data_IF_568383460368
#
_entry.id   IF_568383460368
#
_cell.length_a   1.000
_cell.length_b   1.000
_cell.length_c   1.000
_cell.angle_alpha   90.00
_cell.angle_beta   90.00
_cell.angle_gamma   90.00
#
_symmetry.space_group_name_H-M   'P 1'
#
loop_
_entity.id
_entity.type
_entity.pdbx_description
1 polymer ?
#
# COMPACT_ATOMS: atom_id res chain seq x y z
N UNK A 1 -13.01 10.65 6.18
CA UNK A 1 -12.69 9.01 5.10
C UNK A 1 -11.83 8.20 6.40
N UNK A 2 -11.99 6.58 5.96
CA UNK A 2 -11.23 5.20 6.75
C UNK A 2 -10.18 5.55 6.32
N UNK A 3 -9.09 4.97 7.34
CA UNK A 3 -7.68 5.00 6.61
C UNK A 3 -7.66 3.83 5.53
N UNK A 4 -8.18 2.96 5.09
CA UNK A 4 -8.89 1.74 4.36
C UNK A 4 -9.33 2.55 3.14
N UNK A 5 -10.28 3.40 2.81
CA UNK A 5 -10.08 3.79 1.67
C UNK A 5 -9.45 4.59 1.21
N UNK A 6 -8.14 5.51 1.90
CA UNK A 6 -7.25 6.45 1.29
C UNK A 6 -6.23 5.10 0.98
N UNK A 7 -5.69 4.00 1.45
CA UNK A 7 -4.92 2.88 1.01
C UNK A 7 -5.40 2.73 -0.01
N UNK A 8 -6.85 1.80 -0.43
CA UNK A 8 -7.26 1.42 -1.85
C UNK A 8 -7.11 2.58 -2.72
N UNK A 9 -7.55 3.99 -2.32
CA UNK A 9 -7.31 4.78 -3.52
C UNK A 9 -6.00 4.83 -3.92
N UNK A 10 -4.79 4.76 -2.63
CA UNK A 10 -3.32 4.99 -3.24
C UNK A 10 -2.99 3.93 -4.00
N UNK A 11 -3.46 2.62 -3.74
CA UNK A 11 -3.07 1.51 -4.77
C UNK A 11 -4.11 1.42 -5.74
N UNK A 12 -5.15 1.76 -5.82
CA UNK A 12 -6.30 1.87 -7.52
C UNK A 12 -5.33 3.16 -8.15
N UNK A 13 -4.72 3.47 -7.78
CA UNK A 13 -3.92 4.57 -8.79
C UNK A 13 -2.16 4.58 -9.28
N UNK A 14 -2.43 3.86 -8.19
CA UNK A 14 -0.10 2.77 -8.56
C UNK A 14 -0.79 1.92 -9.61
N UNK A 15 -1.36 1.07 -9.13
CA UNK A 15 -2.74 -0.35 -10.17
C UNK A 15 -3.11 -0.71 -10.83
N UNK A 16 -3.42 0.66 -11.45
CA UNK A 16 -5.26 1.21 -12.56
C UNK A 16 -5.93 0.61 -12.03
N UNK A 17 -6.59 0.15 -10.87
CA UNK A 17 -7.37 -0.28 -10.38
C UNK A 17 -8.85 -0.19 -10.32
N UNK A 18 -10.12 -0.62 -10.76
CA UNK A 18 -11.19 -0.35 -10.40
C UNK A 18 -11.35 -0.43 -9.13
N UNK A 19 -12.58 0.20 -8.92
CA UNK A 19 -13.33 0.39 -7.35
C UNK A 19 -13.59 -0.97 -7.27
N UNK A 20 -13.82 -2.00 -7.95
CA UNK A 20 -14.45 -3.12 -7.61
C UNK A 20 -13.11 -4.21 -7.42
N UNK A 21 -12.40 -4.14 -7.34
CA UNK A 21 -10.57 -5.15 -7.50
C UNK A 21 -10.42 -5.54 -5.72
N UNK A 22 -10.06 -6.84 -6.43
CA UNK A 22 -9.87 -7.59 -4.56
C UNK A 22 -8.63 -6.98 -4.05
N UNK A 23 -8.76 -6.07 -3.22
CA UNK A 23 -7.73 -5.62 -2.75
C UNK A 23 -7.02 -6.46 -1.95
N UNK A 24 -7.77 -7.78 -1.44
CA UNK A 24 -7.05 -9.20 -0.03
C UNK A 24 -6.07 -9.39 -0.96
N UNK A 25 -6.97 -9.97 -1.98
CA UNK A 25 -5.48 -11.00 -2.84
C UNK A 25 -4.05 -10.02 -3.20
N UNK A 26 -4.15 -8.81 -3.40
CA UNK A 26 -3.01 -7.71 -3.84
C UNK A 26 -1.96 -7.96 -3.18
N UNK A 27 -1.61 -8.74 -3.57
CA UNK A 27 0.40 -8.56 -3.02
C UNK A 27 1.81 -8.89 -4.03
N UNK A 28 2.82 -8.51 -3.88
CA UNK A 28 3.70 -8.81 -4.51
C UNK A 28 3.74 -10.16 -5.21
N UNK A 29 3.66 -11.27 -4.29
CA UNK A 29 3.57 -12.59 -4.97
C UNK A 29 2.51 -13.05 -5.36
N UNK A 30 1.42 -12.35 -5.43
CA UNK A 30 0.13 -12.52 -6.34
C UNK A 30 0.16 -11.42 -7.39
N UNK A 31 0.60 -10.31 -7.46
CA UNK A 31 0.55 -9.48 -8.89
C UNK A 31 1.94 -9.56 -9.23
N UNK A 32 2.33 -9.91 -10.14
CA UNK A 32 3.36 -9.81 -11.10
C UNK A 32 4.04 -7.98 -11.60
N UNK A 33 2.85 -7.41 -11.82
CA UNK A 33 3.29 -5.96 -11.85
C UNK A 33 3.27 -5.10 -10.40
N UNK A 34 3.32 -5.56 -9.42
CA UNK A 34 4.20 -5.33 -8.29
C UNK A 34 5.88 -5.10 -7.84
N UNK A 35 6.57 -4.57 -8.66
CA UNK A 35 7.98 -4.50 -8.74
C UNK A 35 8.41 -3.61 -7.59
N UNK A 36 9.92 -3.63 -7.72
CA UNK A 36 10.61 -2.36 -6.87
C UNK A 36 9.93 -0.92 -7.25
N UNK A 37 10.08 -0.62 -8.12
CA UNK A 37 9.64 0.69 -8.59
C UNK A 37 7.73 1.01 -7.85
N UNK A 38 7.30 -0.11 -8.12
CA UNK A 38 5.62 0.42 -6.95
C UNK A 38 5.43 0.20 -5.87
N UNK A 39 6.60 -0.40 -5.37
CA UNK A 39 6.73 -0.89 -3.39
C UNK A 39 7.31 0.93 -3.41
N UNK A 40 8.42 1.01 -3.99
CA UNK A 40 8.96 2.69 -3.27
C UNK A 40 7.99 3.58 -3.43
N UNK A 41 7.43 3.43 -5.04
CA UNK A 41 5.85 4.30 -5.06
C UNK A 41 4.86 4.31 -3.79
N UNK A 42 4.70 3.32 -3.23
CA UNK A 42 3.73 2.85 -1.92
C UNK A 42 3.95 3.51 -1.23
N UNK A 43 5.50 3.21 -0.67
CA UNK A 43 6.11 3.67 0.36
C UNK A 43 5.42 5.49 0.46
N UNK A 44 6.30 6.11 -0.55
CA UNK A 44 6.36 7.32 -0.57
C UNK A 44 4.96 7.78 -0.75
N UNK A 45 3.85 7.34 -1.42
CA UNK A 45 3.00 7.69 -1.09
C UNK A 45 1.60 7.85 0.18
N UNK A 46 2.13 6.34 0.89
CA UNK A 46 1.54 6.67 2.76
C UNK A 46 2.37 7.17 3.60
N UNK A 47 3.41 7.84 3.37
CA UNK A 47 4.16 8.95 4.23
C UNK A 47 3.63 9.96 3.74
N UNK A 48 3.12 9.95 2.63
CA UNK A 48 3.10 11.55 2.01
C UNK A 48 1.31 11.86 2.64
N UNK A 49 0.68 10.50 2.55
CA UNK A 49 -0.68 11.03 2.88
C UNK A 49 -1.17 10.83 4.75
N UNK A 50 -0.05 10.13 5.26
CA UNK A 50 -0.41 9.75 6.79
C UNK A 50 0.78 10.64 7.23
N UNK A 51 1.38 11.35 6.81
CA UNK A 51 2.28 11.93 7.71
C UNK A 51 3.59 10.60 8.21
N UNK A 52 3.77 9.81 7.69
CA UNK A 52 4.13 8.99 8.33
C UNK A 52 5.77 9.11 8.18
N UNK A 53 6.70 8.12 8.80
CA UNK A 53 8.25 7.85 8.78
C UNK A 53 8.47 6.20 8.34
N UNK A 54 8.18 5.73 7.23
CA UNK A 54 8.29 3.92 6.83
C UNK A 54 10.02 4.16 6.85
N UNK A 55 10.55 3.60 8.00
CA UNK A 55 12.03 2.94 7.77
C UNK A 55 11.78 1.51 6.36
N UNK A 56 13.20 1.03 6.33
CA UNK A 56 13.52 0.68 4.51
C UNK A 56 12.69 -0.65 5.46
N UNK A 57 13.50 -1.10 6.50
CA UNK A 57 13.20 -2.45 7.28
C UNK A 57 11.69 -3.08 7.20
N UNK A 58 10.82 -1.74 7.39
CA UNK A 58 9.06 -2.23 7.26
C UNK A 58 8.69 -1.81 6.01
N UNK A 59 9.71 -1.02 5.05
CA UNK A 59 9.37 -0.72 3.83
C UNK A 59 9.39 -2.51 2.66
N UNK A 60 9.87 -2.95 3.20
CA UNK A 60 10.33 -4.33 2.77
C UNK A 60 9.65 -5.27 3.19
N UNK A 61 8.66 -5.07 4.43
CA UNK A 61 7.75 -5.83 4.49
C UNK A 61 6.30 -5.26 4.58
N UNK A 62 6.42 -4.30 3.85
CA UNK A 62 5.00 -4.15 3.17
C UNK A 62 4.42 -4.69 2.28
N UNK A 63 4.53 -5.97 1.93
CA UNK A 63 4.46 -6.79 0.20
C UNK A 63 2.94 -7.27 -0.03
N UNK A 64 1.70 -6.51 1.09
CA UNK A 64 0.42 -6.55 0.96
C UNK A 64 -0.46 -5.21 1.56
N UNK A 65 -1.68 -5.46 0.26
CA UNK A 65 -2.54 -4.52 1.34
C UNK A 65 -2.93 -4.61 2.60
N UNK A 66 -3.22 -5.66 3.08
CA UNK A 66 -3.38 -6.30 4.50
C UNK A 66 -2.50 -5.93 5.10
N UNK A 67 -0.92 -5.99 5.09
CA UNK A 67 0.19 -5.82 5.73
C UNK A 67 0.25 -4.17 5.58
N UNK A 68 0.19 -3.05 4.71
CA UNK A 68 0.01 -1.83 4.84
C UNK A 68 -1.31 -1.30 5.60
N UNK A 69 -2.70 -2.11 5.54
CA UNK A 69 -3.61 -1.65 6.61
C UNK A 69 -3.29 -1.76 7.83
N UNK A 70 -3.19 -2.93 8.45
CA UNK A 70 -2.37 -2.93 9.41
C UNK A 70 -1.04 -2.51 9.99
N UNK A 71 -0.44 -1.57 9.15
CA UNK A 71 0.99 -0.81 9.57
C UNK A 71 0.34 0.57 10.00
N UNK A 72 -0.51 1.09 8.33
CA UNK A 72 -0.77 2.07 8.88
C UNK A 72 -1.83 2.35 10.14
N UNK A 73 -2.89 1.57 10.51
CA UNK A 73 -3.47 1.00 11.85
C UNK A 73 -2.77 1.47 13.18
N UNK A 74 -1.29 0.76 13.44
CA UNK A 74 -1.03 0.92 14.15
C UNK A 74 -0.13 2.34 14.80
N UNK A 75 0.36 2.91 13.42
CA UNK A 75 1.31 4.03 13.41
C UNK A 75 0.23 5.40 13.43
N UNK A 76 -1.00 5.52 13.93
CA UNK A 76 -1.77 6.47 13.72
C UNK A 76 -3.06 6.26 14.35
#
# INVERSE_FOLDING_TARGET
MSQENKIREILSFIFDLDNDADFESLSIEANASWDSMKQVTIITALENEFDLFIESDDAVNLTSYTKILQYVERNI
#
